data_IF_112625955889
#
_entry.id   IF_112625955889
#
_cell.length_a   1.000
_cell.length_b   1.000
_cell.length_c   1.000
_cell.angle_alpha   90.00
_cell.angle_beta   90.00
_cell.angle_gamma   90.00
#
_symmetry.space_group_name_H-M   'P 1'
#
loop_
_entity.id
_entity.type
_entity.pdbx_description
1 polymer ?
#
# COMPACT_ATOMS: atom_id res chain seq x y z
N UNK A 1 18.78 -136.35 44.27
CA UNK A 1 17.62 -135.38 44.51
C UNK A 1 18.11 -134.52 44.89
N UNK A 2 17.48 -133.11 44.22
CA UNK A 2 17.17 -132.08 44.95
C UNK A 2 18.50 -131.07 44.35
N UNK A 3 17.73 -130.37 43.25
CA UNK A 3 18.25 -129.24 41.79
C UNK A 3 18.33 -127.83 43.48
N UNK A 4 19.22 -126.97 43.33
CA UNK A 4 19.20 -125.89 43.98
C UNK A 4 19.16 -124.75 42.66
N UNK A 5 18.24 -124.08 42.07
CA UNK A 5 18.50 -123.27 41.17
C UNK A 5 18.27 -121.78 41.61
N UNK A 6 19.39 -121.40 42.12
CA UNK A 6 19.55 -120.47 42.86
C UNK A 6 18.64 -118.92 41.54
N UNK A 7 17.44 -118.42 41.82
CA UNK A 7 16.39 -117.80 40.45
C UNK A 7 17.30 -116.34 40.86
N UNK A 8 17.68 -115.86 39.41
CA UNK A 8 18.18 -114.45 39.25
C UNK A 8 16.69 -113.55 39.28
N UNK A 9 15.61 -113.22 40.06
CA UNK A 9 15.04 -112.13 40.66
C UNK A 9 15.19 -110.95 40.30
N UNK A 10 15.44 -110.73 38.85
CA UNK A 10 15.58 -109.08 39.09
C UNK A 10 14.08 -108.12 38.87
N UNK A 11 13.83 -107.80 39.99
CA UNK A 11 12.27 -107.31 40.13
C UNK A 11 12.44 -106.20 38.65
N UNK A 12 10.76 -106.10 38.39
CA UNK A 12 10.18 -105.20 37.22
C UNK A 12 10.75 -103.64 37.46
N UNK A 13 11.04 -103.70 36.55
CA UNK A 13 11.88 -102.03 36.24
C UNK A 13 10.36 -100.99 36.42
N UNK A 14 10.66 -100.49 38.08
CA UNK A 14 9.21 -99.44 38.12
C UNK A 14 8.80 -98.89 37.00
N UNK A 15 7.66 -98.27 36.83
CA UNK A 15 6.93 -97.75 35.60
C UNK A 15 8.02 -96.34 35.77
N UNK A 16 7.83 -95.08 34.57
CA UNK A 16 8.76 -94.24 34.14
C UNK A 16 7.40 -93.23 34.46
N UNK A 17 7.88 -92.36 35.38
CA UNK A 17 6.90 -91.36 36.19
C UNK A 17 6.14 -90.46 35.31
N UNK A 18 5.01 -89.71 35.72
CA UNK A 18 4.38 -89.06 34.82
C UNK A 18 4.72 -88.61 34.34
N UNK A 19 4.73 -87.65 33.11
CA UNK A 19 5.06 -86.56 32.33
C UNK A 19 4.49 -85.22 33.30
N UNK A 20 5.55 -84.09 33.58
CA UNK A 20 5.42 -83.13 34.58
C UNK A 20 4.36 -82.24 33.81
N UNK A 21 3.58 -81.02 34.56
CA UNK A 21 2.37 -80.38 34.18
C UNK A 21 3.08 -79.10 33.20
N UNK A 22 2.81 -79.07 32.42
CA UNK A 22 2.72 -77.41 31.42
C UNK A 22 3.06 -76.22 32.21
N UNK A 23 4.32 -75.95 31.77
CA UNK A 23 4.54 -74.54 32.61
C UNK A 23 3.39 -73.14 32.36
N UNK A 24 3.48 -72.46 32.92
CA UNK A 24 2.82 -71.01 32.76
C UNK A 24 2.97 -70.19 31.71
N UNK A 25 2.02 -69.75 30.80
CA UNK A 25 2.05 -69.31 29.49
C UNK A 25 2.72 -67.71 29.62
N UNK A 26 3.75 -67.31 29.31
CA UNK A 26 4.68 -66.39 28.95
C UNK A 26 3.61 -64.88 29.33
N UNK A 27 4.65 -63.59 29.64
CA UNK A 27 4.23 -62.55 29.86
C UNK A 27 4.01 -61.58 28.77
N UNK A 28 2.69 -61.39 28.36
CA UNK A 28 2.46 -60.12 27.52
C UNK A 28 3.51 -59.34 26.81
N UNK A 29 4.17 -59.11 25.84
CA UNK A 29 5.30 -58.25 25.62
C UNK A 29 5.20 -56.63 25.56
N UNK A 30 6.11 -55.94 26.35
CA UNK A 30 6.11 -54.47 26.31
C UNK A 30 5.16 -53.72 25.20
N UNK A 31 4.89 -52.84 25.41
CA UNK A 31 3.62 -51.82 24.01
C UNK A 31 4.75 -51.07 23.47
N UNK A 32 4.74 -51.13 22.12
CA UNK A 32 5.90 -50.39 21.48
C UNK A 32 6.13 -48.94 21.20
N UNK A 33 7.01 -48.25 20.73
CA UNK A 33 7.25 -46.79 20.96
C UNK A 33 6.00 -46.02 21.07
N UNK A 34 5.94 -44.95 20.55
CA UNK A 34 5.32 -44.21 20.50
C UNK A 34 5.65 -43.49 19.18
N UNK A 35 4.62 -43.51 18.02
CA UNK A 35 4.95 -42.81 16.70
C UNK A 35 5.67 -41.84 16.19
N UNK A 36 6.45 -41.66 15.35
CA UNK A 36 6.91 -40.58 15.13
C UNK A 36 5.77 -39.12 14.86
N UNK A 37 6.37 -37.65 15.53
CA UNK A 37 5.78 -36.68 15.06
C UNK A 37 5.62 -36.36 13.84
N UNK A 38 4.29 -36.27 13.14
CA UNK A 38 4.48 -35.75 11.43
C UNK A 38 5.00 -35.09 10.97
N UNK A 39 4.81 -34.44 9.63
CA UNK A 39 5.89 -33.59 9.13
C UNK A 39 5.63 -32.17 9.06
N UNK A 40 5.75 -31.14 9.28
CA UNK A 40 5.37 -29.81 9.38
C UNK A 40 4.51 -29.21 8.08
N UNK A 41 3.86 -28.89 8.24
CA UNK A 41 2.68 -28.12 6.98
C UNK A 41 3.78 -27.39 6.18
N UNK A 42 2.79 -27.38 4.80
CA UNK A 42 3.26 -26.30 4.36
C UNK A 42 3.19 -25.17 4.18
N UNK A 43 3.94 -24.43 4.18
CA UNK A 43 3.95 -22.65 4.38
C UNK A 43 2.01 -21.42 3.65
N UNK A 44 2.06 -20.80 4.48
CA UNK A 44 0.70 -20.39 4.45
C UNK A 44 1.34 -19.47 2.59
N UNK A 45 -0.15 -19.85 2.02
CA UNK A 45 -0.06 -18.41 0.47
C UNK A 45 0.40 -16.91 1.27
N UNK A 46 1.37 -16.35 0.18
CA UNK A 46 1.36 -15.10 0.14
C UNK A 46 0.03 -14.10 0.80
N UNK A 47 0.10 -13.16 1.27
CA UNK A 47 -0.80 -12.28 0.95
C UNK A 47 -1.55 -11.42 0.09
N UNK A 48 -2.78 -10.70 -0.42
CA UNK A 48 -2.91 -9.80 -1.67
C UNK A 48 -2.01 -8.94 -1.26
N UNK A 49 -1.50 -8.13 -2.68
CA UNK A 49 -0.43 -7.17 -2.33
C UNK A 49 -0.95 -5.61 -3.50
N UNK A 50 -0.68 -4.13 -2.77
CA UNK A 50 -1.30 -3.22 -4.14
C UNK A 50 -0.05 -2.76 -4.15
N UNK A 51 -0.07 -2.85 -5.93
CA UNK A 51 2.03 -2.02 -6.45
C UNK A 51 0.76 -0.20 -6.71
N UNK A 52 1.36 0.38 -6.47
CA UNK A 52 1.47 1.51 -6.82
C UNK A 52 1.98 1.42 -8.49
N UNK A 53 1.38 2.60 -9.81
CA UNK A 53 1.99 2.11 -10.58
C UNK A 53 1.96 4.02 -10.95
N UNK A 54 3.29 4.01 -11.53
CA UNK A 54 3.97 5.18 -12.38
C UNK A 54 3.08 5.45 -13.94
N UNK A 55 2.29 4.20 -14.38
CA UNK A 55 1.38 4.63 -15.44
C UNK A 55 0.54 4.44 -14.88
N UNK A 56 -0.43 5.45 -16.14
CA UNK A 56 -1.78 5.58 -15.73
C UNK A 56 -2.68 4.66 -16.73
N UNK A 57 -2.35 3.41 -16.00
CA UNK A 57 -3.58 2.32 -16.99
C UNK A 57 -5.27 2.87 -17.01
N UNK A 58 -5.57 2.82 -17.94
CA UNK A 58 -7.04 2.91 -18.48
C UNK A 58 -7.45 1.75 -17.75
N UNK A 59 -9.16 1.37 -17.25
CA UNK A 59 -9.61 0.56 -17.20
C UNK A 59 -9.51 -1.08 -17.92
N UNK A 60 -9.44 -1.81 -17.47
CA UNK A 60 -9.06 -3.12 -18.35
C UNK A 60 -8.29 -3.48 -19.32
N UNK A 61 -6.83 -2.60 -18.94
CA UNK A 61 -5.84 -2.24 -19.93
C UNK A 61 -4.60 -3.73 -19.90
N UNK A 62 -4.38 -4.36 -20.81
CA UNK A 62 -3.82 -5.47 -21.07
C UNK A 62 -1.98 -4.70 -21.41
N UNK A 63 -1.09 -6.03 -20.81
CA UNK A 63 -0.06 -5.73 -21.19
C UNK A 63 1.13 -4.50 -20.62
N UNK A 64 0.30 -3.99 -19.40
CA UNK A 64 1.16 -2.91 -18.70
C UNK A 64 2.80 -3.93 -17.97
N UNK A 65 3.62 -2.75 -17.98
CA UNK A 65 4.70 -3.09 -17.81
C UNK A 65 5.21 -2.90 -16.38
N UNK A 66 5.62 -4.68 -15.88
CA UNK A 66 6.02 -4.02 -14.27
C UNK A 66 6.82 -2.88 -14.11
N UNK A 67 8.06 -2.67 -15.42
CA UNK A 67 8.75 -1.47 -14.39
C UNK A 67 8.26 -0.31 -13.77
N UNK A 68 6.80 -0.15 -14.52
CA UNK A 68 6.05 0.96 -13.73
C UNK A 68 5.60 0.80 -12.48
N UNK A 69 5.45 -0.84 -11.79
CA UNK A 69 5.27 -0.54 -10.53
C UNK A 69 6.19 -0.61 -9.50
N UNK A 70 5.77 -0.03 -8.20
CA UNK A 70 6.24 -0.20 -7.06
C UNK A 70 5.94 -0.54 -6.04
N UNK A 71 6.12 -1.15 -4.98
CA UNK A 71 7.85 -1.80 -5.45
C UNK A 71 7.99 -2.86 -6.48
N UNK A 72 9.02 -2.84 -6.65
CA UNK A 72 9.61 -3.36 -8.20
C UNK A 72 9.49 -4.72 -7.91
N UNK A 73 8.78 -5.61 -8.75
CA UNK A 73 8.63 -7.08 -8.79
C UNK A 73 9.18 -7.70 -9.13
N UNK A 74 10.08 -8.74 -9.38
CA UNK A 74 10.93 -9.45 -9.86
C UNK A 74 10.52 -10.74 -10.51
N UNK A 75 11.28 -11.71 -10.88
CA UNK A 75 10.98 -13.19 -11.58
C UNK A 75 10.59 -13.92 -10.39
N UNK A 76 11.75 -13.55 -9.18
CA UNK A 76 11.25 -14.55 -8.05
C UNK A 76 10.14 -14.69 -6.98
N UNK A 77 9.65 -13.14 -7.61
CA UNK A 77 8.14 -13.29 -6.55
C UNK A 77 7.56 -11.90 -7.66
N UNK A 78 6.87 -12.27 -8.74
CA UNK A 78 6.21 -11.89 -9.45
C UNK A 78 4.66 -11.24 -9.55
N UNK A 79 4.02 -10.50 -9.52
CA UNK A 79 2.79 -9.99 -9.30
C UNK A 79 1.91 -11.53 -9.69
N UNK A 80 1.12 -11.36 -8.69
CA UNK A 80 -0.09 -12.65 -9.49
C UNK A 80 -1.70 -11.91 -9.50
N UNK A 81 -2.45 -12.65 -10.01
CA UNK A 81 -3.72 -12.72 -10.21
C UNK A 81 -4.35 -12.30 -8.73
N UNK A 82 -5.40 -11.94 -8.28
CA UNK A 82 -5.61 -10.95 -7.10
C UNK A 82 -4.72 -9.84 -6.65
N UNK A 83 -3.92 -9.24 -6.77
CA UNK A 83 -3.28 -8.59 -6.42
C UNK A 83 -3.89 -7.16 -6.99
N UNK A 84 -3.03 -6.11 -6.39
CA UNK A 84 -4.00 -4.50 -7.19
C UNK A 84 -2.69 -3.91 -7.66
N UNK A 85 -3.93 -2.74 -8.56
CA UNK A 85 -2.98 -1.65 -9.18
C UNK A 85 -3.64 -0.48 -8.47
N UNK A 86 -2.59 0.39 -7.97
CA UNK A 86 -2.93 1.90 -7.78
C UNK A 86 -2.63 2.70 -8.71
N UNK A 87 -3.10 3.62 -9.37
CA UNK A 87 -2.50 4.52 -10.69
C UNK A 87 -2.16 5.82 -10.21
N UNK A 88 -1.51 6.45 -10.86
CA UNK A 88 -1.39 8.14 -10.85
C UNK A 88 -2.78 9.01 -10.32
N UNK A 89 -3.78 8.31 -11.30
CA UNK A 89 -4.94 8.97 -11.04
C UNK A 89 -5.31 8.87 -10.02
N UNK A 90 -5.27 7.46 -8.84
CA UNK A 90 -5.90 7.23 -8.21
C UNK A 90 -6.74 6.13 -7.89
N UNK A 91 -6.95 5.98 -9.32
CA UNK A 91 -7.89 4.35 -9.63
C UNK A 91 -7.07 2.84 -8.78
N UNK A 92 -7.58 2.47 -8.22
CA UNK A 92 -7.58 0.96 -7.43
C UNK A 92 -8.00 0.15 -8.66
N UNK A 93 -7.32 -1.36 -8.91
CA UNK A 93 -7.48 -2.01 -10.02
C UNK A 93 -7.16 -3.53 -9.60
N UNK A 94 -7.70 -4.46 -9.86
CA UNK A 94 -7.34 -5.57 -9.89
C UNK A 94 -6.33 -6.01 -10.89
N UNK A 95 -5.48 -6.68 -10.60
CA UNK A 95 -4.52 -7.62 -11.55
C UNK A 95 -5.47 -8.86 -12.18
N UNK A 96 -5.97 -8.71 -12.99
CA UNK A 96 -6.37 -9.71 -13.88
C UNK A 96 -5.71 -11.18 -14.12
N UNK A 97 -4.27 -10.69 -15.26
CA UNK A 97 -3.29 -11.52 -15.42
C UNK A 97 -2.00 -10.96 -14.99
N UNK A 98 -1.08 -11.71 -15.01
CA UNK A 98 0.40 -11.58 -15.03
C UNK A 98 1.43 -12.32 -15.49
N UNK A 99 2.31 -12.14 -16.67
CA UNK A 99 3.47 -13.03 -17.31
C UNK A 99 4.52 -12.28 -17.05
N UNK A 100 5.76 -13.42 -16.73
CA UNK A 100 6.84 -13.02 -16.57
C UNK A 100 7.47 -12.90 -18.09
N UNK A 101 7.95 -12.54 -18.29
CA UNK A 101 9.43 -12.53 -19.42
C UNK A 101 10.86 -12.14 -18.87
N UNK A 102 11.47 -13.18 -19.00
CA UNK A 102 12.75 -12.46 -18.58
C UNK A 102 13.70 -11.95 -19.45
N UNK A 103 13.35 -11.67 -21.03
CA UNK A 103 14.02 -11.71 -22.06
C UNK A 103 13.82 -10.23 -22.54
N UNK A 104 12.39 -9.27 -21.70
CA UNK A 104 12.28 -8.14 -21.75
C UNK A 104 12.45 -7.06 -20.73
N UNK A 105 13.35 -6.17 -20.94
CA UNK A 105 13.72 -5.26 -19.67
C UNK A 105 12.36 -4.73 -19.22
N UNK A 106 12.96 -5.36 -17.51
CA UNK A 106 11.58 -4.92 -16.71
C UNK A 106 10.84 -6.18 -16.53
N UNK A 107 11.10 -7.29 -16.86
CA UNK A 107 11.02 -8.82 -16.31
C UNK A 107 9.28 -9.46 -16.55
N UNK A 108 8.76 -8.20 -17.05
CA UNK A 108 7.27 -8.62 -17.65
C UNK A 108 6.00 -7.93 -17.27
N UNK A 109 4.80 -8.20 -17.83
CA UNK A 109 3.93 -7.75 -18.28
C UNK A 109 2.30 -8.12 -17.35
N UNK A 110 1.84 -7.25 -17.11
CA UNK A 110 0.69 -7.35 -16.47
C UNK A 110 -0.80 -6.97 -16.60
N UNK A 111 -1.85 -7.20 -16.71
CA UNK A 111 -3.34 -6.84 -17.24
C UNK A 111 -3.95 -6.38 -15.75
N UNK A 112 -4.73 -5.45 -16.08
CA UNK A 112 -5.57 -4.72 -14.84
C UNK A 112 -7.17 -4.72 -15.94
N UNK A 113 -8.03 -5.23 -14.00
CA UNK A 113 -9.52 -5.25 -14.74
C UNK A 113 -10.35 -3.62 -14.42
N UNK A 114 -11.26 -3.86 -14.44
CA UNK A 114 -12.30 -2.66 -13.87
C UNK A 114 -11.86 -2.00 -12.97
N UNK A 115 -12.21 -0.69 -12.84
CA UNK A 115 -11.72 0.44 -11.69
C UNK A 115 -13.06 -0.27 -10.48
N UNK A 116 -12.43 -0.25 -9.48
CA UNK A 116 -12.89 -0.65 -7.82
C UNK A 116 -13.06 0.29 -7.21
N UNK A 117 -11.94 1.24 -7.17
CA UNK A 117 -12.47 2.84 -6.51
C UNK A 117 -11.33 3.79 -7.01
N UNK A 118 -11.56 4.96 -6.55
CA UNK A 118 -10.87 6.06 -7.09
C UNK A 118 -10.19 7.13 -5.59
N UNK A 119 -8.87 7.19 -5.20
CA UNK A 119 -8.58 7.49 -3.69
C UNK A 119 -8.46 8.91 -4.15
N UNK A 120 -8.12 9.28 -5.43
CA UNK A 120 -8.83 10.77 -5.72
C UNK A 120 -10.10 11.00 -5.21
N UNK A 121 -10.34 11.84 -3.85
CA UNK A 121 -11.53 12.68 -3.92
C UNK A 121 -11.80 14.00 -5.60
N UNK A 122 -13.04 14.52 -5.15
CA UNK A 122 -13.15 15.40 -6.10
C UNK A 122 -11.88 15.97 -6.05
N UNK A 123 -10.92 16.76 -6.99
CA UNK A 123 -10.15 17.36 -6.79
C UNK A 123 -11.06 19.00 -5.85
N UNK A 124 -10.54 19.12 -4.62
CA UNK A 124 -11.14 20.19 -3.90
C UNK A 124 -10.98 21.34 -4.43
N UNK A 125 -12.28 22.26 -4.52
CA UNK A 125 -12.34 23.16 -4.92
C UNK A 125 -11.10 24.00 -4.38
N UNK A 126 -10.55 25.08 -5.42
CA UNK A 126 -9.45 25.47 -5.48
C UNK A 126 -9.94 26.59 -4.23
N UNK A 127 -9.35 26.31 -2.69
CA UNK A 127 -9.97 27.40 -2.03
C UNK A 127 -10.08 28.88 -2.46
N UNK A 128 -10.99 29.61 -1.66
CA UNK A 128 -11.20 30.81 -2.43
C UNK A 128 -9.76 31.51 -2.67
N UNK A 129 -10.04 31.98 -4.04
CA UNK A 129 -8.60 32.99 -4.09
C UNK A 129 -8.67 33.98 -2.87
N UNK A 130 -7.11 33.66 -2.42
CA UNK A 130 -6.55 34.49 -1.66
C UNK A 130 -6.97 35.99 -1.41
N UNK A 131 -7.47 37.01 -1.12
CA UNK A 131 -7.49 38.48 -1.08
C UNK A 131 -6.27 38.93 -2.08
N UNK A 132 -7.28 39.78 -3.24
CA UNK A 132 -6.53 40.40 -4.19
C UNK A 132 -5.05 40.65 -3.94
N UNK A 133 -3.39 40.02 -4.40
CA UNK A 133 -2.73 40.83 -3.79
C UNK A 133 -2.67 42.30 -4.22
N UNK A 134 -1.91 43.09 -3.96
CA UNK A 134 -1.59 44.69 -3.80
C UNK A 134 -2.78 45.61 -4.70
N UNK A 135 -3.28 46.27 -3.54
CA UNK A 135 -3.86 47.61 -3.64
C UNK A 135 -2.94 48.25 -4.58
N UNK A 136 -2.68 48.81 -5.68
CA UNK A 136 -2.02 49.47 -6.52
C UNK A 136 -2.09 50.97 -5.50
N UNK A 137 -0.56 51.31 -5.96
CA UNK A 137 -0.38 52.71 -5.30
C UNK A 137 -1.73 54.16 -5.16
N UNK A 138 -1.78 53.62 -6.51
CA UNK A 138 -3.26 54.71 -7.09
C UNK A 138 -4.41 54.41 -6.57
N UNK A 139 -4.66 52.92 -5.95
CA UNK A 139 -6.41 52.85 -5.26
C UNK A 139 -5.66 53.05 -3.95
N UNK A 140 -4.45 53.31 -2.96
CA UNK A 140 -4.36 53.35 -1.64
C UNK A 140 -4.48 55.50 -1.43
N UNK A 141 -3.92 56.10 -2.87
CA UNK A 141 -3.57 57.13 -3.06
C UNK A 141 -5.19 57.90 -3.01
N UNK A 142 -6.39 57.35 -4.02
CA UNK A 142 -7.56 57.73 -4.38
C UNK A 142 -8.58 57.09 -2.81
N UNK A 143 -8.25 56.41 -2.13
CA UNK A 143 -8.54 56.05 -1.46
C UNK A 143 -8.32 57.08 0.37
N UNK A 144 -6.96 57.70 0.34
CA UNK A 144 -6.86 58.24 1.07
C UNK A 144 -7.23 60.34 0.60
N UNK A 145 -7.67 59.98 -0.43
CA UNK A 145 -8.48 61.27 -1.19
C UNK A 145 -9.49 61.51 -1.51
N UNK A 146 -10.92 61.25 -0.83
CA UNK A 146 -12.25 61.11 -1.30
C UNK A 146 -12.78 61.95 -2.43
N UNK A 147 -13.54 61.98 -2.89
CA UNK A 147 -14.12 62.82 -3.93
C UNK A 147 -14.37 64.50 -2.68
N UNK A 148 -14.15 65.91 -3.10
CA UNK A 148 -14.21 67.00 -2.88
C UNK A 148 -13.27 67.61 -1.45
N UNK A 149 -12.08 66.31 -1.79
CA UNK A 149 -10.82 66.83 -0.90
C UNK A 149 -9.86 67.33 -1.61
N UNK A 150 -9.18 68.42 -1.32
CA UNK A 150 -8.10 69.27 -1.70
C UNK A 150 -6.72 68.02 -1.55
N UNK A 151 -6.04 67.94 -2.85
CA UNK A 151 -4.92 67.66 -2.87
C UNK A 151 -3.28 68.76 -2.86
N UNK A 152 -2.78 68.93 -2.27
CA UNK A 152 -1.52 70.09 -2.71
C UNK A 152 -0.25 68.98 -3.10
N UNK A 153 0.32 69.97 -4.48
CA UNK A 153 1.47 69.63 -4.66
C UNK A 153 2.31 70.11 -5.57
N UNK A 154 3.83 70.47 -5.33
CA UNK A 154 4.58 71.40 -5.83
C UNK A 154 5.14 70.95 -7.59
N UNK A 155 4.18 70.45 -8.30
CA UNK A 155 3.83 70.00 -9.29
C UNK A 155 3.17 70.78 -10.28
N UNK A 156 2.73 71.54 -11.17
CA UNK A 156 2.16 71.87 -12.69
C UNK A 156 1.85 70.80 -12.89
N UNK A 157 1.37 69.97 -12.75
CA UNK A 157 0.66 68.50 -13.16
C UNK A 157 -0.61 68.18 -12.77
N UNK A 158 -1.49 67.41 -13.65
CA UNK A 158 -2.76 67.16 -12.64
C UNK A 158 -2.56 65.76 -11.95
N UNK A 159 -2.54 65.58 -11.12
CA UNK A 159 -3.14 64.35 -10.06
C UNK A 159 -3.25 63.05 -10.69
N UNK A 160 -4.30 63.42 -11.61
CA UNK A 160 -5.23 61.97 -12.01
C UNK A 160 -4.15 61.38 -13.50
N UNK A 161 -2.73 62.04 -13.69
CA UNK A 161 -1.96 61.31 -14.32
C UNK A 161 -1.11 60.79 -13.96
N UNK A 162 -1.18 60.47 -12.77
CA UNK A 162 0.40 59.90 -11.78
C UNK A 162 -0.70 58.63 -10.87
N UNK A 163 -1.82 59.32 -9.84
CA UNK A 163 -2.73 58.44 -9.28
C UNK A 163 -4.07 57.78 -9.63
N UNK A 164 -4.57 58.46 -10.88
CA UNK A 164 -5.66 58.13 -11.20
C UNK A 164 -6.75 59.00 -10.68
N UNK A 165 -8.16 59.36 -10.85
CA UNK A 165 -9.04 59.97 -10.61
C UNK A 165 -9.12 60.85 -11.32
N UNK A 166 -10.22 62.30 -11.16
CA UNK A 166 -10.73 63.44 -12.37
C UNK A 166 -10.48 64.67 -10.82
N UNK A 167 -9.27 65.32 -11.61
CA UNK A 167 -9.00 66.71 -10.85
C UNK A 167 -9.55 67.72 -11.59
N UNK A 168 -9.65 68.82 -10.07
CA UNK A 168 -10.02 70.42 -11.22
C UNK A 168 -8.65 70.95 -10.33
N UNK A 169 -8.31 72.17 -11.44
CA UNK A 169 -7.29 73.11 -10.26
C UNK A 169 -8.26 74.20 -9.24
N UNK A 170 -7.28 74.04 -8.15
CA UNK A 170 -8.29 74.52 -7.19
C UNK A 170 -7.47 75.81 -6.36
N UNK A 171 -6.48 76.39 -7.65
CA UNK A 171 -5.73 77.82 -7.01
C UNK A 171 -4.20 77.37 -6.35
N UNK A 172 -3.65 77.92 -5.84
CA UNK A 172 -2.24 78.01 -4.69
C UNK A 172 -2.43 77.95 -3.29
N UNK A 173 -1.78 76.98 -2.76
CA UNK A 173 -1.46 76.93 -1.59
C UNK A 173 -0.49 78.05 -0.92
N UNK A 174 -0.64 77.91 0.76
CA UNK A 174 0.46 78.74 1.36
C UNK A 174 2.15 79.07 1.01
N UNK A 175 2.55 77.99 -0.11
CA UNK A 175 3.63 78.04 -0.83
C UNK A 175 3.91 77.86 -1.79
N UNK A 176 3.02 78.56 -2.50
CA UNK A 176 3.17 78.31 -4.14
C UNK A 176 2.73 76.86 -4.63
N UNK A 177 2.28 75.78 -4.10
CA UNK A 177 1.67 74.93 -4.23
C UNK A 177 0.49 74.59 -5.06
N UNK A 178 0.33 73.46 -6.20
CA UNK A 178 -0.55 73.58 -6.93
C UNK A 178 -1.95 72.49 -6.19
N UNK A 179 -3.12 73.15 -5.92
CA UNK A 179 -3.74 72.80 -5.41
C UNK A 179 -5.06 71.68 -6.05
N UNK A 180 -5.54 70.44 -5.68
CA UNK A 180 -6.30 70.01 -6.81
C UNK A 180 -7.53 69.71 -5.92
N UNK A 181 -8.79 69.91 -6.84
CA UNK A 181 -9.62 69.28 -5.92
C UNK A 181 -10.55 68.23 -6.98
N UNK A 182 -10.64 67.01 -6.30
CA UNK A 182 -11.04 65.70 -6.30
C UNK A 182 -12.26 65.71 -6.90
N UNK A 183 -13.05 65.67 -7.89
CA UNK A 183 -14.37 65.70 -8.32
C UNK A 183 -14.66 64.33 -8.54
N UNK A 184 -14.25 63.43 -9.23
CA UNK A 184 -14.68 61.82 -9.33
C UNK A 184 -13.29 60.98 -9.30
#
# INVERSE_FOLDING_TARGET
>A
MSRILIGNIKGPKGDTGATGPQGPAGSQGPTGPAGQKGPIGPAGARGTRIYASTYNAPANSTSCWWSDLKPAPSTADPPVVGDFVLTVAGNLMPITSASVNASVNGGGTYDVGAILATLKGDKGDTGPQGPAGSVSASQIFLAAHPVGSIFEWNKNSNPGTTYGGTWQEAGRGIDSAYRWLRTA
#
